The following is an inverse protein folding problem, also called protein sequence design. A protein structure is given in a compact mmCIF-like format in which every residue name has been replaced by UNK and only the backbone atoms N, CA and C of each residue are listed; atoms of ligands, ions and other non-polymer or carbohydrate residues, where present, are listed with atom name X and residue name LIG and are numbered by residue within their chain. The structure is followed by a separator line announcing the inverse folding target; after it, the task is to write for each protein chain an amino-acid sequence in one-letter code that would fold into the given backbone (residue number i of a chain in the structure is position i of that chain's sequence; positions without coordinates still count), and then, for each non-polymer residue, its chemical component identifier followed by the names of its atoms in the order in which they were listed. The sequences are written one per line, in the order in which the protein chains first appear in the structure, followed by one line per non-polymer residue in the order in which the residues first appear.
data_IF_556418066930
#
_entry.id   IF_556418066930
#
_cell.length_a   1.000
_cell.length_b   1.000
_cell.length_c   1.000
_cell.angle_alpha   90.00
_cell.angle_beta   90.00
_cell.angle_gamma   90.00
#
_symmetry.space_group_name_H-M   'P 1'
#
loop_
_entity.id
_entity.type
_entity.pdbx_description
1 polymer ?
#
# COMPACT_ATOMS: atom_id res chain seq x y z
N UNK A 1 -51.42 -1.69 -8.34
CA UNK A 1 -50.53 -0.52 -8.40
C UNK A 1 -49.19 -0.26 -7.79
N UNK A 2 -48.85 -1.11 -6.50
CA UNK A 2 -48.16 -1.30 -5.57
C UNK A 2 -46.37 -1.83 -6.31
N UNK A 3 -47.04 -2.96 -7.07
CA UNK A 3 -45.91 -4.25 -7.23
C UNK A 3 -44.90 -3.53 -8.12
N UNK A 4 -45.10 -2.85 -9.29
CA UNK A 4 -44.13 -2.22 -10.26
C UNK A 4 -43.46 -1.01 -9.41
N UNK A 5 -44.03 -0.16 -8.27
CA UNK A 5 -43.06 0.69 -7.65
C UNK A 5 -41.94 -0.38 -6.99
N UNK A 6 -41.87 -1.17 -6.43
CA UNK A 6 -41.47 -2.20 -5.80
C UNK A 6 -40.24 -3.06 -6.24
N UNK A 7 -40.98 -3.36 -7.61
CA UNK A 7 -39.45 -3.84 -8.42
C UNK A 7 -38.57 -2.38 -9.44
N UNK A 8 -38.95 -1.25 -9.46
CA UNK A 8 -37.90 -0.40 -10.09
C UNK A 8 -37.16 0.34 -8.94
N UNK A 9 -37.63 0.31 -7.65
CA UNK A 9 -36.84 0.33 -6.74
C UNK A 9 -35.80 -0.27 -6.44
N UNK A 10 -36.17 -1.64 -6.18
CA UNK A 10 -35.40 -2.63 -6.05
C UNK A 10 -34.03 -2.91 -7.53
N UNK A 11 -34.30 -2.40 -8.63
CA UNK A 11 -33.32 -2.25 -10.11
C UNK A 11 -32.67 -1.24 -9.68
N UNK A 12 -33.36 0.12 -9.25
CA UNK A 12 -32.47 1.39 -9.28
C UNK A 12 -31.46 1.32 -7.49
N UNK A 13 -31.55 0.04 -6.61
CA UNK A 13 -30.40 0.14 -6.00
C UNK A 13 -29.62 -1.00 -6.31
N UNK A 14 -29.93 -1.93 -6.95
CA UNK A 14 -28.91 -3.07 -7.47
C UNK A 14 -28.16 -2.24 -8.86
N UNK A 15 -28.37 -1.05 -9.10
CA UNK A 15 -27.60 0.19 -10.03
C UNK A 15 -26.96 0.31 -9.36
N UNK A 16 -27.65 1.05 -8.29
CA UNK A 16 -26.50 2.05 -7.44
C UNK A 16 -25.30 1.38 -7.07
N UNK A 17 -25.77 0.25 -6.76
CA UNK A 17 -25.03 -0.56 -5.75
C UNK A 17 -23.92 -1.54 -6.77
N UNK A 18 -24.11 -1.49 -8.43
CA UNK A 18 -23.40 -2.01 -9.23
C UNK A 18 -22.93 -0.60 -9.87
N UNK A 19 -22.44 0.19 -9.19
CA UNK A 19 -21.79 1.02 -10.08
C UNK A 19 -20.35 0.13 -9.89
N UNK A 20 -19.83 -0.40 -10.87
CA UNK A 20 -18.40 -0.88 -10.76
C UNK A 20 -17.97 0.12 -11.49
N UNK A 21 -17.50 1.32 -11.02
CA UNK A 21 -16.79 2.06 -11.27
C UNK A 21 -15.40 1.44 -11.51
N UNK A 22 -14.98 1.62 -12.86
CA UNK A 22 -13.58 1.05 -12.95
C UNK A 22 -12.23 1.90 -12.17
N UNK A 23 -11.48 1.39 -11.54
CA UNK A 23 -10.85 2.20 -10.55
C UNK A 23 -10.19 2.89 -11.87
N UNK A 24 -9.67 4.40 -11.11
CA UNK A 24 -8.68 5.43 -12.05
C UNK A 24 -7.43 4.62 -11.97
N UNK A 25 -6.55 4.33 -13.28
CA UNK A 25 -5.63 4.25 -13.21
C UNK A 25 -4.23 4.77 -12.48
N UNK A 26 -4.35 5.73 -12.19
CA UNK A 26 -3.53 6.62 -10.98
C UNK A 26 -4.06 6.40 -9.68
N UNK A 27 -5.03 5.77 -9.42
CA UNK A 27 -5.74 5.27 -8.15
C UNK A 27 -4.92 4.04 -7.96
N UNK A 28 -4.91 3.50 -8.90
CA UNK A 28 -4.59 2.05 -8.85
C UNK A 28 -3.10 1.68 -8.89
N UNK A 29 -2.41 2.38 -9.94
CA UNK A 29 -1.20 2.53 -9.71
C UNK A 29 -0.10 3.09 -8.13
N UNK A 30 -0.59 4.07 -7.87
CA UNK A 30 0.30 4.69 -6.68
C UNK A 30 -0.79 3.63 -5.05
N UNK A 31 -1.82 3.42 -5.27
CA UNK A 31 -2.49 2.15 -4.49
C UNK A 31 -1.49 0.95 -4.23
N UNK A 32 -1.02 0.26 -5.16
CA UNK A 32 -0.32 -0.66 -5.37
C UNK A 32 1.37 -0.33 -5.10
N UNK A 33 1.47 0.63 -5.35
CA UNK A 33 2.77 1.69 -5.16
C UNK A 33 3.14 1.40 -3.49
N UNK A 34 1.67 1.95 -2.96
CA UNK A 34 1.87 2.04 -1.55
C UNK A 34 2.00 0.75 -0.52
N UNK A 35 1.06 0.03 -1.30
CA UNK A 35 1.40 -1.71 -0.58
C UNK A 35 2.96 -1.97 -0.67
N UNK A 36 3.33 -1.93 -1.89
CA UNK A 36 4.53 -2.39 -1.93
C UNK A 36 5.74 -1.62 -1.35
N UNK A 37 5.76 -0.22 -1.40
CA UNK A 37 6.62 0.66 -0.21
C UNK A 37 6.41 0.23 1.21
N UNK A 38 5.37 0.27 1.77
CA UNK A 38 4.82 -0.19 2.92
C UNK A 38 5.00 -1.21 3.41
N UNK A 39 5.34 -2.51 2.66
CA UNK A 39 5.84 -3.95 3.38
C UNK A 39 7.20 -3.58 2.69
N UNK A 40 8.44 -2.71 1.97
CA UNK A 40 9.12 -2.67 1.65
C UNK A 40 10.20 -2.05 3.12
N UNK A 41 9.38 -0.53 3.40
CA UNK A 41 9.78 0.26 4.78
C UNK A 41 9.83 -0.80 5.53
N UNK A 42 8.87 -1.71 6.25
CA UNK A 42 8.74 -2.59 7.68
C UNK A 42 10.57 -3.34 7.51
N UNK A 43 10.22 -4.26 6.53
CA UNK A 43 12.00 -4.57 5.90
C UNK A 43 13.13 -3.90 5.70
N UNK A 44 12.86 -3.01 4.87
CA UNK A 44 14.36 -2.36 4.97
C UNK A 44 14.51 -1.94 6.52
N UNK A 45 13.24 -1.39 7.86
CA UNK A 45 13.98 -0.71 8.81
C UNK A 45 14.50 -2.14 9.43
N UNK A 46 13.99 -3.47 9.57
CA UNK A 46 14.51 -4.57 10.06
C UNK A 46 15.85 -4.47 9.62
N UNK A 47 16.23 -4.50 8.31
CA UNK A 47 17.52 -4.80 7.69
C UNK A 47 18.51 -3.88 8.37
N UNK A 48 18.21 -2.80 8.00
CA UNK A 48 19.45 -1.37 8.35
C UNK A 48 19.97 -1.66 10.47
N UNK A 49 18.74 -2.25 10.63
CA UNK A 49 19.03 -2.59 12.71
C UNK A 49 19.55 -3.57 12.51
N UNK A 50 19.38 -4.57 11.77
CA UNK A 50 20.46 -5.98 12.11
C UNK A 50 21.87 -5.55 11.57
N UNK A 51 22.10 -5.11 10.29
CA UNK A 51 23.30 -5.21 9.36
C UNK A 51 24.27 -3.93 9.82
N UNK A 52 25.08 -3.51 9.94
CA UNK A 52 25.78 -2.49 10.49
C UNK A 52 26.36 -2.00 9.19
N UNK A 53 26.55 -2.48 7.97
CA UNK A 53 27.19 -2.02 6.72
C UNK A 53 26.18 -1.42 5.73
N UNK A 54 24.54 -1.97 5.94
CA UNK A 54 23.86 -1.01 5.34
C UNK A 54 23.65 0.27 6.25
N UNK A 55 23.11 -0.05 7.47
CA UNK A 55 23.33 1.10 8.65
C UNK A 55 24.30 2.16 8.00
N UNK A 56 25.71 1.96 7.74
CA UNK A 56 26.43 2.86 7.13
C UNK A 56 26.62 3.42 5.57
N UNK A 57 26.12 2.78 4.69
CA UNK A 57 25.71 3.14 3.37
C UNK A 57 25.02 4.09 3.60
N UNK A 58 23.64 4.00 4.39
CA UNK A 58 22.56 5.00 4.72
C UNK A 58 23.27 6.09 5.50
N UNK A 59 24.11 5.94 6.44
CA UNK A 59 24.49 6.97 7.04
C UNK A 59 25.25 7.92 5.88
N UNK A 60 25.86 7.48 4.87
CA UNK A 60 27.14 7.97 4.18
C UNK A 60 26.33 8.60 2.86
N UNK A 61 25.13 8.19 2.24
CA UNK A 61 24.26 8.53 1.02
C UNK A 61 23.60 10.17 1.69
N UNK A 62 23.42 10.44 2.87
CA UNK A 62 22.79 11.35 3.24
C UNK A 62 22.52 11.94 4.99
N UNK A 63 23.99 11.51 5.20
CA UNK A 63 24.38 12.41 6.64
C UNK A 63 23.76 11.64 7.54
N UNK A 64 22.36 10.69 7.68
CA UNK A 64 21.43 10.38 8.35
C UNK A 64 20.71 9.14 8.08
N UNK A 65 21.00 8.04 8.39
CA UNK A 65 20.42 7.00 7.88
C UNK A 65 18.49 7.26 7.72
N UNK A 66 17.67 7.37 8.89
CA UNK A 66 16.72 7.98 8.50
C UNK A 66 16.58 8.66 7.65
N UNK A 67 16.52 9.48 7.38
CA UNK A 67 16.59 10.47 6.39
C UNK A 67 16.97 10.12 4.57
N UNK A 68 18.20 8.98 4.63
CA UNK A 68 18.03 8.20 3.62
C UNK A 68 17.29 6.94 3.17
N UNK A 69 16.64 6.69 4.10
CA UNK A 69 15.56 5.86 4.26
C UNK A 69 14.21 6.11 4.08
N UNK A 70 14.11 7.41 4.72
CA UNK A 70 12.48 7.80 4.36
C UNK A 70 12.78 8.46 2.58
N UNK A 71 13.69 9.41 2.21
CA UNK A 71 13.81 9.63 0.84
C UNK A 71 14.29 8.81 -0.24
N UNK A 72 15.02 7.25 0.15
CA UNK A 72 14.54 6.39 -0.48
C UNK A 72 13.04 5.81 -0.73
N UNK A 73 12.13 5.50 0.08
CA UNK A 73 11.00 5.11 0.01
C UNK A 73 10.28 6.27 -0.37
N UNK A 74 9.95 7.41 -0.24
CA UNK A 74 9.99 8.05 -0.94
C UNK A 74 9.90 8.09 -3.02
N UNK A 75 10.97 7.89 -3.17
CA UNK A 75 11.98 8.04 -4.74
C UNK A 75 10.98 6.42 -5.34
N UNK A 76 11.19 5.36 -4.05
CA UNK A 76 10.42 4.00 -4.82
C UNK A 76 8.58 4.06 -4.90
N UNK A 77 8.11 4.83 -3.97
CA UNK A 77 6.62 5.14 -4.01
C UNK A 77 6.59 6.10 -5.31
N UNK A 78 7.20 7.15 -5.39
CA UNK A 78 6.76 7.93 -6.98
C UNK A 78 7.26 6.55 -7.80
N UNK A 79 8.61 6.59 -8.14
CA UNK A 79 8.84 5.36 -9.54
C UNK A 79 7.54 4.39 -9.57
N UNK A 80 7.17 3.51 -8.88
CA UNK A 80 6.64 2.29 -9.26
C UNK A 80 5.23 2.72 -8.66
N UNK A 81 4.24 3.95 -8.13
CA UNK A 81 3.40 4.79 -8.61
C UNK A 81 3.03 4.82 -10.28
N UNK A 82 4.12 5.51 -10.51
CA UNK A 82 4.66 6.16 -12.61
C UNK A 82 4.00 4.75 -13.16
N UNK A 83 5.06 3.73 -12.61
CA UNK A 83 5.34 2.41 -13.17
C UNK A 83 3.77 1.44 -13.41
N UNK A 84 3.56 1.56 -12.10
CA UNK A 84 1.93 0.96 -12.27
C UNK A 84 1.12 1.40 -12.77
N UNK A 85 1.04 2.92 -12.81
CA UNK A 85 -0.27 3.92 -13.80
C UNK A 85 -0.05 3.09 -14.95
N UNK A 86 0.78 3.86 -15.69
CA UNK A 86 1.54 3.46 -17.23
C UNK A 86 1.07 1.75 -17.95
N UNK A 87 1.23 1.09 -16.70
CA UNK A 87 1.33 -0.24 -17.46
C UNK A 87 -0.23 -1.01 -17.46
N UNK A 88 -1.15 -1.12 -18.10
CA UNK A 88 -2.02 -1.75 -17.89
C UNK A 88 -1.86 -2.80 -17.03
N UNK A 89 -2.32 -2.82 -15.84
CA UNK A 89 -1.87 -3.99 -15.03
C UNK A 89 -3.39 -4.72 -15.19
N UNK A 90 -3.53 -5.62 -15.98
CA UNK A 90 -4.62 -6.45 -17.10
C UNK A 90 -5.64 -7.33 -16.40
N UNK A 91 -5.72 -7.02 -14.73
CA UNK A 91 -6.99 -6.96 -13.95
C UNK A 91 -7.92 -6.23 -14.13
N UNK A 92 -9.57 -6.67 -14.23
CA UNK A 92 -10.09 -6.04 -13.25
C UNK A 92 -10.47 -5.70 -11.76
N UNK A 93 -9.58 -4.82 -11.26
CA UNK A 93 -9.23 -4.52 -10.10
C UNK A 93 -10.84 -3.70 -9.56
N UNK A 94 -10.83 -4.22 -8.53
CA UNK A 94 -11.98 -3.77 -7.60
C UNK A 94 -11.44 -2.70 -6.53
N UNK A 95 -12.38 -1.15 -5.99
CA UNK A 95 -11.67 -0.50 -4.67
C UNK A 95 -11.85 -1.72 -3.70
N UNK A 96 -12.41 -2.49 -3.44
CA UNK A 96 -12.72 -3.32 -2.03
C UNK A 96 -11.56 -4.16 -2.01
N UNK A 97 -11.20 -4.44 -3.34
CA UNK A 97 -9.64 -5.41 -3.29
C UNK A 97 -8.65 -4.44 -3.18
N UNK A 98 -8.53 -3.17 -3.84
CA UNK A 98 -7.66 -2.46 -3.17
C UNK A 98 -7.31 -2.34 -1.80
N UNK A 99 -8.14 -1.47 -1.11
CA UNK A 99 -8.45 -1.64 0.46
C UNK A 99 -7.86 -2.10 1.31
N UNK A 100 -8.59 -3.76 0.90
CA UNK A 100 -7.74 -5.12 1.67
C UNK A 100 -6.58 -5.24 1.34
N UNK A 101 -5.84 -5.12 0.09
CA UNK A 101 -4.17 -4.84 0.05
C UNK A 101 -3.43 -3.89 0.81
N UNK A 102 -3.74 -2.99 0.73
CA UNK A 102 -3.61 -1.42 1.65
C UNK A 102 -3.47 -2.14 3.09
N UNK A 103 -4.64 -2.80 3.82
CA UNK A 103 -4.83 -2.38 5.44
C UNK A 103 -4.40 -4.06 5.46
N UNK A 104 -3.93 -4.74 4.62
CA UNK A 104 -3.00 -6.25 4.76
C UNK A 104 -1.74 -6.12 4.77
N UNK A 105 -1.50 -5.29 4.03
CA UNK A 105 0.24 -4.72 4.57
C UNK A 105 0.29 -3.74 5.29
N UNK A 106 -0.67 -3.22 5.66
CA UNK A 106 -0.41 -2.22 6.85
C UNK A 106 -0.31 -3.13 8.29
N UNK A 107 -1.33 -4.12 8.68
CA UNK A 107 -0.71 -4.89 9.35
C UNK A 107 -0.19 -5.65 9.62
N UNK A 108 0.46 -6.09 8.30
CA UNK A 108 1.95 -7.57 8.33
C UNK A 108 2.85 -6.49 8.71
N UNK A 109 3.27 -5.10 8.04
CA UNK A 109 4.41 -4.30 8.34
C UNK A 109 4.44 -4.31 9.51
N UNK A 110 3.30 -3.50 10.15
CA UNK A 110 3.35 -3.46 11.67
C UNK A 110 3.83 -4.67 12.79
N UNK A 111 3.55 -5.70 12.58
CA UNK A 111 3.67 -6.69 12.68
C UNK A 111 4.99 -7.15 12.72
N UNK A 112 5.59 -7.12 11.28
CA UNK A 112 6.61 -7.20 11.60
C UNK A 112 8.02 -6.14 12.10
N UNK A 113 7.53 -5.30 12.35
CA UNK A 113 8.26 -4.05 13.18
C UNK A 113 7.99 -4.07 14.52
N UNK A 114 6.78 -4.05 15.47
CA UNK A 114 6.51 -5.19 16.65
C UNK A 114 7.05 -6.25 17.37
N UNK A 115 7.07 -7.10 16.49
CA UNK A 115 7.58 -8.47 16.65
C UNK A 115 9.58 -8.37 16.98
N UNK A 116 9.90 -7.30 15.86
CA UNK A 116 11.67 -7.07 15.78
C UNK A 116 11.91 -6.43 16.95
N UNK A 117 10.95 -5.18 17.14
CA UNK A 117 11.03 -4.00 18.84
C UNK A 117 10.83 -4.69 20.18
N UNK A 118 9.66 -5.73 20.06
CA UNK A 118 8.94 -6.17 21.28
C UNK A 118 10.65 -6.81 22.13
N UNK A 119 11.34 -7.25 21.52
CA UNK A 119 12.37 -8.07 22.71
C UNK A 119 13.50 -6.57 23.17
N UNK A 120 13.38 -5.62 22.36
CA UNK A 120 14.38 -4.27 23.37
C UNK A 120 13.29 -3.67 24.01
N UNK A 121 12.19 -3.64 23.73
CA UNK A 121 11.40 -2.91 24.93
C UNK A 121 11.40 -4.00 26.51
N UNK A 122 11.55 -5.18 26.57
CA UNK A 122 11.32 -5.89 27.92
C UNK A 122 12.90 -6.55 28.65
N UNK A 123 13.68 -6.39 27.62
CA UNK A 123 15.06 -6.77 27.45
C UNK A 123 15.82 -5.30 28.66
#
# INVERSE_FOLDING_TARGET
MKKTNIKKNKNIQTAVIKNKTNMDKYLLGFGLSLVVTNLLNAVILVVKEVSSPVMNVMKAALGHHWTTHGVFLLFVFVILGVVFSINEVGEKWDSLKMMYYIIGSVIISVVIITVFFLPYLIA
#
